data_IF_514570432065
#
_entry.id   IF_514570432065
#
_cell.length_a   1.000
_cell.length_b   1.000
_cell.length_c   1.000
_cell.angle_alpha   90.00
_cell.angle_beta   90.00
_cell.angle_gamma   90.00
#
_symmetry.space_group_name_H-M   'P 1'
#
loop_
_entity.id
_entity.type
_entity.pdbx_description
1 polymer ?
#
# COMPACT_ATOMS: atom_id res chain seq x y z
N UNK A 1 30.85 38.69 -1.06
CA UNK A 1 30.62 36.87 -0.40
C UNK A 1 29.58 36.36 -0.50
N UNK A 2 30.12 34.82 -0.50
CA UNK A 2 29.67 33.98 -1.48
C UNK A 2 28.39 33.29 -0.44
N UNK A 3 27.29 33.20 -0.10
CA UNK A 3 26.31 32.53 0.56
C UNK A 3 26.14 31.24 -0.10
N UNK A 4 26.88 30.19 0.18
CA UNK A 4 27.15 28.67 -0.11
C UNK A 4 25.93 27.94 0.50
N UNK A 5 24.66 27.79 -0.18
CA UNK A 5 23.51 27.25 0.55
C UNK A 5 23.72 25.32 0.22
N UNK A 6 24.82 24.97 1.23
CA UNK A 6 24.94 23.62 1.12
C UNK A 6 23.64 23.08 1.44
N UNK A 7 22.77 22.41 0.24
CA UNK A 7 22.00 21.75 0.79
C UNK A 7 22.76 20.11 0.96
N UNK A 8 22.56 19.56 2.44
CA UNK A 8 22.67 18.21 2.47
C UNK A 8 21.34 17.49 1.90
N UNK A 9 20.51 17.76 0.11
CA UNK A 9 19.55 17.05 -0.29
C UNK A 9 19.73 15.64 -0.30
N UNK A 10 20.94 14.93 -0.30
CA UNK A 10 21.39 13.75 -0.79
C UNK A 10 20.68 12.84 0.22
N UNK A 11 19.84 13.29 1.17
CA UNK A 11 18.69 12.37 2.06
C UNK A 11 17.53 12.31 2.18
N UNK A 12 16.57 13.02 1.12
CA UNK A 12 15.68 13.79 1.10
C UNK A 12 14.61 12.56 0.27
N UNK A 13 15.22 11.70 -0.50
CA UNK A 13 14.33 10.80 -1.36
C UNK A 13 14.88 9.51 -1.18
N UNK A 14 15.00 9.05 -0.58
CA UNK A 14 14.57 7.24 -0.70
C UNK A 14 13.36 7.09 -1.49
N UNK A 15 12.74 7.22 -2.40
CA UNK A 15 11.81 7.22 -3.15
C UNK A 15 10.95 5.26 -2.74
N UNK A 16 10.45 5.44 -1.53
CA UNK A 16 9.98 4.33 -1.47
C UNK A 16 8.49 4.20 -2.15
N UNK A 17 8.77 3.09 -3.34
CA UNK A 17 7.98 2.88 -4.41
C UNK A 17 7.36 1.87 -2.93
N UNK A 18 5.99 1.76 -2.85
CA UNK A 18 5.07 0.35 -2.44
C UNK A 18 4.34 -0.02 -3.54
N UNK A 19 4.05 -0.83 -4.03
CA UNK A 19 2.61 -1.61 -4.65
C UNK A 19 1.73 -1.85 -3.52
N UNK A 20 0.26 -2.19 -3.90
CA UNK A 20 -0.39 -2.85 -3.04
C UNK A 20 -1.03 -3.20 -3.86
N UNK A 21 -1.78 -4.62 -3.23
CA UNK A 21 -2.94 -5.70 -3.92
C UNK A 21 -3.78 -5.49 -2.90
N UNK A 22 -5.07 -5.66 -3.27
CA UNK A 22 -6.54 -5.68 -2.21
C UNK A 22 -7.40 -6.47 -2.79
N UNK A 23 -7.45 -7.37 -1.53
CA UNK A 23 -8.34 -8.86 -1.40
C UNK A 23 -9.07 -8.25 -0.45
N UNK A 24 -10.69 -8.91 -1.25
CA UNK A 24 -11.46 -9.43 0.20
C UNK A 24 -11.68 -10.50 0.25
N UNK A 25 -11.54 -10.69 1.76
CA UNK A 25 -12.23 -12.47 2.76
C UNK A 25 -13.29 -12.56 2.79
N UNK A 26 -13.97 -13.47 2.38
CA UNK A 26 -15.51 -13.66 2.29
C UNK A 26 -15.77 -14.41 3.55
N UNK A 27 -17.00 -14.47 4.17
CA UNK A 27 -17.07 -15.73 4.98
C UNK A 27 -16.82 -17.12 4.73
N UNK A 28 -15.84 -17.99 5.90
CA UNK A 28 -15.18 -19.08 5.00
C UNK A 28 -13.44 -18.75 5.01
N UNK A 29 -13.60 -18.09 4.86
CA UNK A 29 -11.83 -17.46 4.91
C UNK A 29 -11.21 -17.23 3.18
N UNK A 30 -12.07 -17.90 2.14
CA UNK A 30 -11.49 -17.28 1.49
C UNK A 30 -10.65 -15.81 0.56
N UNK A 31 -9.64 -16.30 0.62
CA UNK A 31 -8.89 -14.52 -0.03
C UNK A 31 -9.60 -14.82 -1.83
N UNK A 32 -9.90 -13.44 -2.04
CA UNK A 32 -10.49 -12.75 -3.57
C UNK A 32 -9.29 -11.83 -3.67
N UNK A 33 -8.39 -11.60 -4.41
CA UNK A 33 -7.93 -10.75 -5.16
C UNK A 33 -8.77 -9.66 -5.91
N UNK A 34 -8.60 -8.39 -5.58
CA UNK A 34 -9.76 -7.58 -5.81
C UNK A 34 -8.79 -6.61 -7.20
N UNK A 35 -7.81 -6.08 -6.71
CA UNK A 35 -7.57 -4.93 -7.82
C UNK A 35 -5.39 -4.65 -7.20
N UNK A 36 -4.59 -4.77 -8.14
CA UNK A 36 -3.15 -4.46 -8.21
C UNK A 36 -2.74 -2.97 -8.47
N UNK A 37 -2.44 -2.13 -7.21
CA UNK A 37 -2.10 -0.81 -8.15
C UNK A 37 -0.27 -0.70 -7.43
N UNK A 38 0.54 -0.58 -8.45
CA UNK A 38 1.80 -0.10 -8.51
C UNK A 38 2.41 1.35 -7.72
N UNK A 39 1.40 2.29 -8.30
CA UNK A 39 1.06 3.99 -7.67
C UNK A 39 0.25 5.01 -8.30
N UNK A 40 -0.23 5.77 -7.64
CA UNK A 40 -1.13 6.54 -8.33
C UNK A 40 -2.60 6.09 -8.63
N UNK A 41 -3.32 5.99 -9.48
CA UNK A 41 -4.60 5.45 -9.29
C UNK A 41 -5.14 4.35 -10.47
N UNK A 42 -5.59 3.47 -9.92
CA UNK A 42 -6.09 2.41 -10.90
C UNK A 42 -7.43 2.35 -10.73
N UNK A 43 -8.32 1.97 -12.53
CA UNK A 43 -9.48 1.89 -12.04
C UNK A 43 -10.49 0.39 -12.96
N UNK A 44 -10.50 -0.46 -12.28
CA UNK A 44 -10.71 -1.89 -13.09
C UNK A 44 -12.51 -2.32 -12.66
N UNK A 45 -13.24 -2.21 -13.92
CA UNK A 45 -14.78 -2.21 -13.87
C UNK A 45 -15.27 -0.88 -12.44
N UNK A 46 -15.90 -1.85 -11.51
CA UNK A 46 -16.43 -1.21 -10.18
C UNK A 46 -15.61 -0.71 -9.22
N UNK A 47 -14.43 -1.30 -9.19
CA UNK A 47 -12.98 -0.92 -8.00
C UNK A 47 -12.22 0.35 -8.76
N UNK A 48 -12.34 1.29 -7.90
CA UNK A 48 -10.90 2.61 -7.95
C UNK A 48 -10.19 2.55 -7.02
N UNK A 49 -8.60 1.62 -6.86
CA UNK A 49 -7.88 2.29 -5.99
C UNK A 49 -6.81 2.92 -6.02
N UNK A 50 -6.49 3.88 -5.26
CA UNK A 50 -5.58 4.86 -4.90
C UNK A 50 -4.03 4.14 -4.45
N UNK A 51 -2.92 4.71 -4.44
CA UNK A 51 -2.20 4.18 -3.88
C UNK A 51 -1.01 5.67 -4.07
N UNK A 52 -0.52 6.16 -3.10
CA UNK A 52 0.36 7.69 -2.47
C UNK A 52 1.41 7.47 -2.08
N UNK A 53 2.93 6.97 -2.74
CA UNK A 53 3.67 6.52 -1.88
C UNK A 53 4.24 7.12 -0.41
N UNK A 54 4.34 8.50 -1.32
CA UNK A 54 4.79 9.80 -0.52
C UNK A 54 3.68 9.77 1.13
N UNK A 55 2.52 9.57 0.88
CA UNK A 55 1.54 9.86 2.48
C UNK A 55 1.53 8.63 2.85
N UNK A 56 2.25 7.35 2.39
CA UNK A 56 2.36 6.09 2.88
C UNK A 56 0.74 5.40 3.29
N UNK A 57 -0.07 6.06 1.92
CA UNK A 57 -1.63 5.93 1.89
C UNK A 57 -2.46 5.41 0.89
N UNK A 58 -3.05 4.29 1.10
CA UNK A 58 -3.60 3.55 -0.45
C UNK A 58 -5.62 3.42 0.54
N UNK A 59 -6.28 3.64 -0.82
CA UNK A 59 -7.47 3.60 -0.81
C UNK A 59 -8.42 2.85 -1.87
N UNK A 60 -9.35 1.90 -1.67
CA UNK A 60 -9.68 1.16 -2.24
C UNK A 60 -11.54 1.80 -2.33
N UNK A 61 -12.24 1.88 -3.49
CA UNK A 61 -13.46 2.55 -3.82
C UNK A 61 -14.09 1.61 -4.89
N UNK A 62 -15.31 1.23 -4.37
CA UNK A 62 -16.34 0.53 -4.79
C UNK A 62 -17.58 0.62 -5.29
N UNK A 63 -18.16 1.51 -6.63
CA UNK A 63 -18.99 1.72 -6.90
C UNK A 63 -20.65 0.68 -7.16
N UNK A 64 -21.48 1.08 -6.79
CA UNK A 64 -22.71 0.35 -6.91
C UNK A 64 -22.45 -1.14 -6.00
N UNK A 65 -22.49 -0.65 -4.72
CA UNK A 65 -22.00 -2.27 -3.50
C UNK A 65 -23.18 -3.14 -3.62
N UNK A 66 -22.90 -4.43 -3.74
CA UNK A 66 -23.93 -5.38 -3.97
C UNK A 66 -23.60 -6.48 -2.63
N UNK A 67 -24.35 -6.92 -2.34
CA UNK A 67 -24.32 -8.33 -1.13
C UNK A 67 -22.87 -8.87 -1.32
N UNK A 68 -22.60 -9.16 -2.62
CA UNK A 68 -21.41 -9.67 -3.00
C UNK A 68 -20.32 -9.04 -2.47
N UNK A 69 -20.41 -8.01 -2.16
CA UNK A 69 -18.85 -7.46 -1.77
C UNK A 69 -18.76 -7.11 -0.05
N UNK A 70 -20.05 -7.96 0.70
CA UNK A 70 -19.69 -7.92 2.02
C UNK A 70 -18.32 -9.03 2.73
N UNK A 71 -17.92 -8.63 3.37
CA UNK A 71 -16.39 -9.12 4.03
C UNK A 71 -15.89 -8.70 4.76
N UNK A 72 -14.48 -9.22 4.62
CA UNK A 72 -13.14 -7.82 5.17
C UNK A 72 -12.06 -7.68 4.29
N UNK A 73 -11.64 -6.37 4.10
CA UNK A 73 -10.70 -6.11 2.85
C UNK A 73 -9.48 -6.44 3.61
N UNK A 74 -8.21 -6.53 2.98
CA UNK A 74 -7.47 -6.75 3.26
C UNK A 74 -6.67 -6.05 2.26
N UNK A 75 -5.35 -5.23 2.59
CA UNK A 75 -4.14 -4.80 1.58
C UNK A 75 -2.77 -5.57 2.00
N UNK A 76 -2.21 -5.91 0.95
CA UNK A 76 -0.75 -6.40 1.11
C UNK A 76 0.36 -5.32 0.07
N UNK A 77 0.99 -4.73 1.33
CA UNK A 77 2.12 -3.71 0.49
C UNK A 77 3.50 -3.97 0.18
N UNK A 78 3.85 -4.16 -1.14
CA UNK A 78 5.51 -4.51 -1.15
C UNK A 78 5.85 -3.00 -0.77
N UNK A 79 7.68 -2.84 -0.76
CA UNK A 79 7.75 -2.01 -0.45
C UNK A 79 9.49 -2.09 -0.95
N UNK A 80 9.81 -1.09 -2.11
CA UNK A 80 11.27 -1.31 -2.14
C UNK A 80 12.04 -0.07 -1.51
N UNK A 81 12.93 -0.26 -1.09
CA UNK A 81 14.30 1.09 -0.27
C UNK A 81 15.04 0.71 -1.43
N UNK A 82 15.89 2.10 -2.11
CA UNK A 82 16.87 2.53 -2.46
C UNK A 82 18.04 1.51 -1.64
N UNK A 83 18.61 0.35 -1.96
CA UNK A 83 19.65 -0.25 -1.54
C UNK A 83 20.75 1.41 -0.85
N UNK A 84 20.69 1.78 0.76
CA UNK A 84 22.31 2.82 0.97
C UNK A 84 23.19 1.69 0.24
N UNK A 85 24.80 2.72 0.19
CA UNK A 85 25.56 2.40 0.10
C UNK A 85 26.19 1.12 1.36
N UNK A 86 26.59 0.76 0.81
CA UNK A 86 26.96 -0.62 2.46
C UNK A 86 28.05 -0.37 3.18
N UNK A 87 27.35 0.90 4.08
CA UNK A 87 28.04 0.86 5.65
C UNK A 87 28.09 -0.99 6.20
N UNK A 88 28.92 -1.19 5.87
CA UNK A 88 29.02 -2.95 6.90
C UNK A 88 28.53 -2.66 8.42
N UNK A 89 27.40 -3.06 8.67
CA UNK A 89 26.83 -3.28 9.91
C UNK A 89 25.55 -4.80 10.08
N UNK A 90 26.42 -5.62 10.82
CA UNK A 90 25.61 -7.00 10.71
C UNK A 90 24.06 -6.83 10.91
N UNK A 91 24.06 -8.03 10.11
CA UNK A 91 22.62 -8.27 10.07
C UNK A 91 22.17 -9.06 11.06
N UNK A 92 20.90 -8.49 11.94
CA UNK A 92 20.38 -9.10 12.70
C UNK A 92 19.20 -9.61 11.75
N UNK A 93 18.69 -10.63 11.84
CA UNK A 93 17.86 -11.28 10.70
C UNK A 93 16.31 -11.09 11.83
N UNK A 94 15.55 -10.44 11.48
CA UNK A 94 14.47 -10.41 11.92
C UNK A 94 13.44 -9.48 11.79
N UNK A 95 13.08 -8.87 10.31
CA UNK A 95 11.97 -8.13 10.30
C UNK A 95 11.78 -8.22 8.71
N UNK A 96 10.44 -8.97 8.24
CA UNK A 96 9.38 -9.15 7.71
C UNK A 96 8.55 -7.60 7.36
N UNK A 97 8.58 -6.94 6.25
CA UNK A 97 7.89 -5.71 6.30
C UNK A 97 6.92 -6.36 5.90
N UNK A 98 5.65 -7.10 6.71
CA UNK A 98 4.29 -7.03 5.96
C UNK A 98 3.37 -6.71 7.02
N UNK A 99 3.22 -5.37 6.92
CA UNK A 99 1.83 -4.51 7.68
C UNK A 99 0.54 -5.02 7.13
N UNK A 100 -0.31 -5.30 7.36
CA UNK A 100 -1.69 -6.07 7.04
C UNK A 100 -2.42 -5.37 7.48
N UNK A 101 -3.64 -3.88 7.34
CA UNK A 101 -4.42 -3.29 7.90
C UNK A 101 -6.21 -4.31 7.48
N UNK A 102 -6.76 -4.39 8.29
CA UNK A 102 -8.19 -4.87 7.73
C UNK A 102 -9.22 -3.86 8.51
N UNK A 103 -10.23 -3.60 7.22
CA UNK A 103 -11.49 -3.20 7.44
C UNK A 103 -12.60 -3.85 7.38
N UNK A 104 -13.44 -3.93 7.97
CA UNK A 104 -15.02 -4.72 7.94
C UNK A 104 -15.91 -3.66 7.63
N UNK A 105 -16.86 -4.30 6.19
CA UNK A 105 -17.73 -3.14 5.65
C UNK A 105 -19.08 -4.19 5.62
N UNK A 106 -19.74 -3.68 6.60
CA UNK A 106 -21.44 -3.94 6.86
C UNK A 106 -22.30 -4.08 5.50
N UNK A 107 -23.13 -4.75 5.32
CA UNK A 107 -23.82 -4.76 4.39
C UNK A 107 -25.13 -3.84 4.83
N UNK A 108 -25.75 -2.72 3.66
CA UNK A 108 -26.40 -1.78 3.67
C UNK A 108 -27.96 -2.55 4.52
N UNK A 109 -28.71 -2.52 5.65
CA UNK A 109 -30.00 -3.06 5.84
C UNK A 109 -30.93 -2.30 5.02
N UNK A 110 -32.30 -3.22 4.49
CA UNK A 110 -33.00 -2.59 3.59
C UNK A 110 -34.16 -2.62 4.67
#
# INVERSE_FOLDING_TARGET
>A
MKRLVGTVLGLLLARVCYSVWWYLQKPGGRLIHLIYIPSGTRQEGRLNATAVPKERRSSLHISSLRTTDSGTYFCAVWHSAPQAPAASTQTLHGLSPSSSHSHTVRPPQG
#
